data_IF_742722032598
#
_entry.id   IF_742722032598
#
_cell.length_a   1.000
_cell.length_b   1.000
_cell.length_c   1.000
_cell.angle_alpha   90.00
_cell.angle_beta   90.00
_cell.angle_gamma   90.00
#
_symmetry.space_group_name_H-M   'P 1'
#
loop_
_entity.id
_entity.type
_entity.pdbx_description
1 polymer ?
#
# COMPACT_ATOMS: atom_id res chain seq x y z
N UNK A 1 -22.48 21.39 -3.13
CA UNK A 1 -21.87 19.75 -2.64
C UNK A 1 -20.85 20.06 -1.80
N UNK A 2 -20.83 19.13 -0.89
CA UNK A 2 -19.85 19.06 0.33
C UNK A 2 -18.81 17.96 0.53
N UNK A 3 -17.53 18.19 0.54
CA UNK A 3 -16.38 17.05 1.20
C UNK A 3 -15.70 17.60 2.22
N UNK A 4 -16.02 15.93 3.04
CA UNK A 4 -15.33 15.93 4.11
C UNK A 4 -13.78 14.83 4.12
N UNK A 5 -13.24 15.36 4.42
CA UNK A 5 -11.83 14.47 4.60
C UNK A 5 -11.63 13.88 6.07
N UNK A 6 -12.45 12.52 6.17
CA UNK A 6 -12.42 11.59 7.16
C UNK A 6 -11.01 11.48 7.71
N UNK A 7 -10.30 11.11 7.23
CA UNK A 7 -8.69 10.10 6.87
C UNK A 7 -8.24 10.30 5.51
N UNK A 8 -6.48 10.06 5.60
CA UNK A 8 -5.43 10.66 4.95
C UNK A 8 -5.39 11.83 4.98
N UNK A 9 -5.74 12.56 5.71
CA UNK A 9 -5.50 14.35 5.41
C UNK A 9 -4.31 14.46 6.80
N UNK A 10 -3.14 15.18 6.22
CA UNK A 10 -2.22 15.36 7.43
C UNK A 10 -1.29 14.04 7.89
N UNK A 11 -1.37 12.55 7.06
CA UNK A 11 -0.97 11.70 7.20
C UNK A 11 -1.05 10.93 6.41
N UNK A 12 -0.47 9.65 5.97
CA UNK A 12 -0.14 8.55 4.80
C UNK A 12 -1.21 7.51 4.71
N UNK A 13 -2.21 6.95 5.56
CA UNK A 13 -2.93 5.96 6.05
C UNK A 13 -4.46 6.36 6.18
N UNK A 14 -5.05 5.37 6.42
CA UNK A 14 -6.54 5.50 6.70
C UNK A 14 -7.52 6.36 5.35
N UNK A 15 -7.07 6.50 4.43
CA UNK A 15 -7.94 7.19 3.21
C UNK A 15 -9.27 7.51 3.58
N UNK A 16 -10.18 8.27 3.88
CA UNK A 16 -11.37 8.50 3.36
C UNK A 16 -11.87 9.47 3.01
N UNK A 17 -12.35 9.81 1.91
CA UNK A 17 -13.20 11.40 1.79
C UNK A 17 -14.52 10.86 1.31
N UNK A 18 -15.02 11.82 2.10
CA UNK A 18 -16.70 11.53 2.19
C UNK A 18 -17.32 13.18 0.90
N UNK A 19 -18.17 12.52 -0.15
CA UNK A 19 -19.05 13.36 -1.33
C UNK A 19 -20.03 13.15 -0.64
N UNK A 20 -21.00 14.45 -0.25
CA UNK A 20 -22.10 14.86 -0.34
C UNK A 20 -22.74 15.30 -1.09
N UNK A 21 -23.98 14.93 -2.11
CA UNK A 21 -24.32 15.77 -3.25
C UNK A 21 -25.99 15.45 -2.75
N UNK A 22 -26.88 16.52 -3.27
CA UNK A 22 -28.41 16.44 -3.38
C UNK A 22 -28.82 15.27 -2.39
N UNK A 23 -28.33 15.17 -0.95
CA UNK A 23 -28.81 14.25 -0.27
C UNK A 23 -28.09 12.81 -0.64
N UNK A 24 -27.35 12.58 -1.52
CA UNK A 24 -26.59 11.49 -1.84
C UNK A 24 -25.37 10.95 -1.30
N UNK A 25 -24.60 10.27 -1.13
CA UNK A 25 -23.60 10.20 -0.40
C UNK A 25 -22.46 9.21 -0.78
N UNK A 26 -21.06 9.88 -1.45
CA UNK A 26 -20.02 8.79 -2.01
C UNK A 26 -18.59 8.71 -1.42
N UNK A 27 -18.42 7.29 -0.60
CA UNK A 27 -17.18 7.49 0.00
C UNK A 27 -15.98 7.24 -1.02
N UNK A 28 -14.88 8.24 -0.94
CA UNK A 28 -13.98 7.51 -1.44
C UNK A 28 -13.06 6.77 -0.60
N UNK A 29 -12.51 5.74 -0.87
CA UNK A 29 -11.63 4.85 0.38
C UNK A 29 -12.29 4.53 1.46
N UNK A 30 -11.91 3.52 1.88
CA UNK A 30 -12.05 3.10 3.02
C UNK A 30 -11.51 2.40 3.85
N UNK A 31 -10.03 2.95 4.22
CA UNK A 31 -8.77 2.95 4.71
C UNK A 31 -8.98 2.23 5.83
N UNK A 32 -7.57 1.63 6.78
CA UNK A 32 -7.45 1.49 7.86
C UNK A 32 -5.97 3.07 8.24
N UNK A 33 -5.90 3.25 9.19
CA UNK A 33 -5.29 4.18 9.95
C UNK A 33 -3.65 2.90 10.23
N UNK A 34 -2.48 3.30 10.39
CA UNK A 34 -1.23 2.52 10.63
C UNK A 34 -0.10 3.27 11.13
N UNK A 35 0.33 2.79 11.62
CA UNK A 35 1.85 3.12 12.09
C UNK A 35 1.57 3.88 13.95
N UNK A 36 1.94 5.45 14.07
CA UNK A 36 1.36 5.92 15.19
C UNK A 36 0.20 5.06 16.32
N UNK A 37 0.53 5.27 17.38
CA UNK A 37 -0.39 4.29 18.11
C UNK A 37 -1.79 5.50 18.32
N UNK A 38 -1.81 6.51 18.20
CA UNK A 38 -2.83 7.96 18.06
C UNK A 38 -3.25 7.47 16.88
N UNK A 39 -2.80 7.84 15.56
CA UNK A 39 -3.45 7.09 14.29
C UNK A 39 -4.22 5.59 14.41
N UNK A 40 -3.57 4.50 15.13
CA UNK A 40 -4.40 3.32 14.70
C UNK A 40 -5.53 3.26 16.18
N UNK A 41 -5.61 4.30 16.92
CA UNK A 41 -6.84 4.17 17.80
C UNK A 41 -8.08 4.77 17.14
N UNK A 42 -7.71 5.60 16.05
CA UNK A 42 -8.79 6.11 15.31
C UNK A 42 -9.67 5.43 14.70
N UNK A 43 -9.32 3.91 14.47
CA UNK A 43 -9.78 2.99 13.77
C UNK A 43 -10.75 2.55 14.40
N UNK A 44 -10.56 2.47 16.11
CA UNK A 44 -11.90 2.20 16.82
C UNK A 44 -13.06 2.91 16.40
N UNK A 45 -12.75 4.72 16.54
CA UNK A 45 -13.79 5.56 16.49
C UNK A 45 -15.06 5.15 15.97
N UNK A 46 -16.29 5.47 15.93
CA UNK A 46 -17.09 5.31 14.51
C UNK A 46 -17.20 6.40 13.72
N UNK A 47 -17.10 6.04 12.70
CA UNK A 47 -17.32 7.24 11.60
C UNK A 47 -18.14 8.25 12.24
N UNK A 48 -17.74 9.69 11.56
CA UNK A 48 -18.66 10.84 11.45
C UNK A 48 -20.12 10.81 10.67
N UNK A 49 -20.29 9.75 10.09
CA UNK A 49 -21.58 9.59 9.52
C UNK A 49 -21.81 8.25 10.15
N UNK A 50 -23.55 8.21 9.93
CA UNK A 50 -23.58 6.84 9.25
C UNK A 50 -24.22 6.06 8.44
N UNK A 51 -23.04 4.95 8.50
CA UNK A 51 -22.59 3.73 7.57
C UNK A 51 -23.77 3.31 6.88
N UNK A 52 -25.55 3.15 7.20
CA UNK A 52 -26.44 3.16 6.56
C UNK A 52 -26.85 3.89 5.40
N UNK A 53 -25.86 5.67 5.72
CA UNK A 53 -26.33 6.35 4.84
C UNK A 53 -25.77 6.63 3.76
N UNK A 54 -23.86 6.09 3.55
CA UNK A 54 -23.59 5.73 2.66
C UNK A 54 -24.02 5.45 1.44
N UNK A 55 -24.63 6.00 0.29
CA UNK A 55 -25.43 5.22 -0.77
C UNK A 55 -23.91 4.15 -1.46
N UNK A 56 -22.87 4.65 -1.87
CA UNK A 56 -21.68 3.85 -2.03
C UNK A 56 -20.35 4.22 -2.15
N UNK A 57 -19.59 3.16 -2.34
CA UNK A 57 -18.06 3.07 -2.34
C UNK A 57 -17.16 3.32 -3.13
N UNK A 58 -16.43 4.40 -3.73
CA UNK A 58 -15.44 3.77 -5.24
C UNK A 58 -13.99 3.91 -4.70
N UNK A 59 -13.88 2.57 -4.59
CA UNK A 59 -12.45 2.06 -3.75
C UNK A 59 -11.59 2.53 -5.34
N UNK A 60 -10.42 3.21 -4.96
CA UNK A 60 -8.94 3.33 -5.78
C UNK A 60 -8.32 1.81 -5.73
N UNK A 61 -7.72 1.42 -4.99
CA UNK A 61 -6.88 0.00 -4.84
C UNK A 61 -6.79 -0.67 -3.86
N UNK A 62 -6.52 -1.86 -3.85
CA UNK A 62 -6.66 -2.70 -2.66
C UNK A 62 -6.08 -2.57 -1.41
N UNK A 63 -4.80 -1.36 -1.33
CA UNK A 63 -4.02 -1.74 0.12
C UNK A 63 -4.60 -1.01 1.14
N UNK A 64 -4.10 -1.81 2.25
CA UNK A 64 -5.22 -1.71 3.42
C UNK A 64 -5.64 -0.30 3.98
N UNK A 65 -4.11 0.85 3.64
CA UNK A 65 -5.03 1.93 4.05
C UNK A 65 -6.09 2.78 2.94
N UNK A 66 -6.42 2.11 2.49
CA UNK A 66 -7.68 2.17 1.33
C UNK A 66 -8.90 1.34 1.22
N UNK A 67 -8.70 0.04 1.54
CA UNK A 67 -9.58 -0.88 1.79
C UNK A 67 -10.16 -1.51 2.96
N UNK A 68 -9.03 -0.93 4.11
CA UNK A 68 -8.75 -1.65 5.42
C UNK A 68 -10.06 -1.98 6.83
N UNK A 69 -11.17 -0.89 6.15
CA UNK A 69 -12.01 -0.37 7.00
C UNK A 69 -13.51 -0.92 6.57
N UNK A 70 -13.16 -1.68 5.48
CA UNK A 70 -14.64 -2.03 4.37
C UNK A 70 -15.49 -3.07 5.67
N UNK A 71 -14.66 -3.95 6.36
CA UNK A 71 -15.66 -4.88 7.35
C UNK A 71 -16.25 -4.31 8.20
N UNK A 72 -15.54 -3.32 8.82
CA UNK A 72 -15.99 -2.40 9.98
C UNK A 72 -17.74 -1.20 9.63
N UNK A 73 -17.24 -1.14 8.06
CA UNK A 73 -18.21 -0.02 7.48
C UNK A 73 -19.80 -0.91 7.22
N UNK A 74 -19.42 -2.40 6.82
CA UNK A 74 -20.67 -3.31 6.76
C UNK A 74 -21.13 -3.44 7.96
N UNK A 75 -20.40 -4.21 9.26
CA UNK A 75 -20.89 -4.51 10.25
C UNK A 75 -21.58 -3.45 10.74
N UNK A 76 -21.42 -2.21 10.68
CA UNK A 76 -22.20 -0.92 11.04
C UNK A 76 -23.33 -0.64 10.31
N UNK A 77 -23.64 -1.24 9.21
CA UNK A 77 -24.58 -1.06 8.85
C UNK A 77 -24.87 -0.21 7.49
N UNK A 78 -23.79 -0.26 6.46
CA UNK A 78 -23.84 0.16 5.22
C UNK A 78 -24.01 -0.86 4.28
N UNK A 79 -25.28 -0.67 3.60
CA UNK A 79 -25.77 -1.79 2.17
C UNK A 79 -25.62 -1.53 0.91
N UNK A 80 -25.05 -0.44 0.74
CA UNK A 80 -24.47 0.23 -0.49
C UNK A 80 -23.56 -0.79 -1.45
N UNK A 81 -23.24 -0.07 -2.72
CA UNK A 81 -22.12 -1.22 -3.47
C UNK A 81 -20.82 -0.17 -3.66
N UNK A 82 -19.75 -1.39 -3.71
CA UNK A 82 -17.80 -0.73 -3.42
C UNK A 82 -17.70 -1.09 -5.16
N UNK A 83 -17.52 -0.08 -5.99
CA UNK A 83 -16.81 0.14 -7.36
C UNK A 83 -15.71 0.03 -7.37
N UNK A 84 -15.23 -0.82 -7.90
CA UNK A 84 -13.44 -1.35 -8.27
C UNK A 84 -13.24 -1.81 -9.43
N UNK A 85 -12.09 -2.20 -10.19
CA UNK A 85 -11.37 -2.47 -11.09
C UNK A 85 -11.44 -4.51 -10.48
N UNK A 86 -11.54 -4.92 -11.32
CA UNK A 86 -11.23 -6.92 -11.09
C UNK A 86 -10.22 -6.98 -10.38
N UNK A 87 -8.92 -6.64 -10.73
CA UNK A 87 -7.39 -6.88 -9.98
C UNK A 87 -7.94 -6.25 -8.07
N UNK A 88 -8.32 -5.08 -8.49
CA UNK A 88 -8.47 -4.06 -7.32
C UNK A 88 -9.46 -5.17 -6.29
N UNK A 89 -10.41 -5.74 -6.95
CA UNK A 89 -11.55 -6.33 -5.51
C UNK A 89 -10.79 -7.93 -5.20
N UNK A 90 -9.91 -8.19 -6.43
CA UNK A 90 -9.01 -9.45 -5.61
C UNK A 90 -7.67 -8.94 -5.04
N UNK A 91 -7.38 -8.25 -4.78
CA UNK A 91 -6.03 -7.55 -3.52
C UNK A 91 -6.97 -7.10 -2.77
N UNK A 92 -7.93 -7.01 -3.20
CA UNK A 92 -8.62 -5.59 -1.58
C UNK A 92 -9.67 -7.15 -0.68
N UNK A 93 -9.83 -8.70 -1.51
CA UNK A 93 -9.58 -9.72 -0.68
C UNK A 93 -9.31 -10.49 0.06
N UNK A 94 -7.77 -10.44 -0.61
CA UNK A 94 -6.72 -11.24 -0.04
C UNK A 94 -6.10 -10.60 1.08
N UNK A 95 -6.00 -8.70 1.04
CA UNK A 95 -5.63 -7.86 2.38
C UNK A 95 -6.40 -7.91 3.71
N UNK A 96 -7.84 -8.17 2.95
CA UNK A 96 -8.39 -7.92 3.87
C UNK A 96 -8.86 -9.69 4.69
N UNK A 97 -8.67 -10.83 4.49
CA UNK A 97 -8.82 -11.79 4.99
C UNK A 97 -6.96 -12.10 5.80
N UNK A 98 -6.01 -11.44 4.79
CA UNK A 98 -4.91 -11.50 5.75
C UNK A 98 -4.70 -10.71 6.87
N UNK A 99 -5.05 -9.68 6.94
CA UNK A 99 -5.37 -8.26 7.93
C UNK A 99 -5.99 -9.10 9.14
N UNK A 100 -7.47 -9.48 8.67
CA UNK A 100 -8.39 -10.30 9.55
C UNK A 100 -7.57 -11.54 10.27
N UNK A 101 -6.78 -12.26 9.68
CA UNK A 101 -6.14 -13.87 10.51
C UNK A 101 -5.42 -13.00 11.03
N UNK A 102 -4.09 -11.70 11.03
CA UNK A 102 -3.34 -11.35 11.34
C UNK A 102 -3.85 -10.99 12.94
N UNK A 103 -5.28 -10.30 13.16
CA UNK A 103 -5.62 -9.55 14.22
C UNK A 103 -6.49 -10.73 15.23
N UNK A 104 -6.42 -11.54 14.29
CA UNK A 104 -7.36 -12.90 15.37
C UNK A 104 -6.47 -13.47 16.23
N UNK A 105 -4.88 -13.69 15.58
CA UNK A 105 -3.98 -14.78 15.80
C UNK A 105 -3.25 -13.44 17.10
N UNK A 106 -3.09 -12.36 16.49
CA UNK A 106 -2.69 -11.62 17.81
C UNK A 106 -3.43 -11.65 18.83
N UNK A 107 -4.79 -10.97 18.57
CA UNK A 107 -5.44 -11.23 20.47
C UNK A 107 -5.62 -12.04 20.80
N UNK A 108 -5.67 -13.69 19.94
CA UNK A 108 -5.36 -14.60 20.21
C UNK A 108 -4.19 -14.58 21.14
N UNK A 109 -3.12 -14.85 20.69
CA UNK A 109 -1.53 -15.32 21.69
C UNK A 109 -1.48 -13.84 22.78
N UNK A 110 -2.08 -12.43 22.61
CA UNK A 110 -1.84 -11.78 23.87
C UNK A 110 -2.95 -11.64 24.91
N UNK A 111 -4.14 -12.67 24.76
CA UNK A 111 -4.77 -13.39 25.23
C UNK A 111 -4.25 -14.36 26.50
N UNK A 112 -3.48 -14.91 25.21
CA UNK A 112 -2.64 -16.49 26.11
C UNK A 112 -1.55 -16.05 26.99
N UNK A 113 -0.61 -15.12 26.31
CA UNK A 113 0.09 -14.71 27.05
C UNK A 113 0.70 -13.38 27.46
N UNK A 114 -0.34 -12.89 28.04
CA UNK A 114 -0.46 -11.73 29.01
C UNK A 114 0.75 -10.55 28.82
N UNK A 115 1.00 -10.48 27.82
CA UNK A 115 1.49 -9.65 27.50
C UNK A 115 1.44 -7.85 26.96
N UNK A 116 0.23 -8.44 26.81
CA UNK A 116 -0.94 -6.88 26.78
C UNK A 116 -1.50 -5.80 28.03
N UNK A 117 -1.14 -5.07 27.99
CA UNK A 117 -1.92 -3.98 29.24
C UNK A 117 -3.28 -4.30 28.87
N UNK A 118 -4.23 -4.24 28.14
CA UNK A 118 -5.56 -4.75 27.86
C UNK A 118 -6.01 -5.69 28.67
N UNK A 119 -7.22 -5.86 28.93
CA UNK A 119 -7.80 -6.75 30.20
C UNK A 119 -8.79 -7.95 28.89
N UNK A 120 -8.82 -7.26 27.91
CA UNK A 120 -9.41 -8.28 26.56
C UNK A 120 -9.35 -7.35 25.24
N UNK A 121 -8.02 -7.96 24.83
CA UNK A 121 -7.32 -8.04 23.07
C UNK A 121 -8.46 -8.92 22.55
N UNK A 122 -9.20 -7.58 21.33
CA UNK A 122 -10.08 -8.29 20.37
C UNK A 122 -9.52 -7.86 19.14
N UNK A 123 -9.91 -8.34 17.85
CA UNK A 123 -9.47 -8.16 16.89
C UNK A 123 -10.50 -6.78 16.55
N UNK A 124 -10.14 -5.81 15.14
CA UNK A 124 -10.90 -4.47 14.76
C UNK A 124 -11.93 -5.03 14.19
N UNK A 125 -11.79 -6.07 13.64
CA UNK A 125 -12.34 -7.07 12.72
C UNK A 125 -12.32 -8.59 12.25
N UNK A 126 -13.32 -9.55 12.88
CA UNK A 126 -12.96 -10.79 12.23
C UNK A 126 -12.78 -11.41 11.18
N UNK A 127 -12.29 -12.72 10.44
CA UNK A 127 -12.55 -13.42 9.23
C UNK A 127 -13.73 -13.75 8.91
N UNK A 128 -14.68 -13.07 9.43
CA UNK A 128 -15.87 -13.45 9.17
C UNK A 128 -16.64 -12.11 8.10
N UNK A 129 -15.96 -11.48 9.29
CA UNK A 129 -16.28 -10.01 8.43
C UNK A 129 -15.58 -9.16 7.64
N UNK A 130 -14.17 -10.16 7.30
CA UNK A 130 -13.78 -9.63 6.30
C UNK A 130 -14.18 -10.84 4.92
N UNK A 131 -14.62 -11.88 5.25
CA UNK A 131 -15.11 -12.31 3.61
C UNK A 131 -17.08 -11.93 3.61
N UNK A 132 -17.59 -11.13 4.54
CA UNK A 132 -18.52 -10.83 4.29
C UNK A 132 -18.59 -9.31 3.32
N UNK A 133 -17.35 -8.71 2.88
CA UNK A 133 -17.11 -7.54 2.59
C UNK A 133 -16.98 -8.18 0.21
N UNK A 134 -17.25 -9.53 0.58
CA UNK A 134 -16.52 -9.63 -0.94
C UNK A 134 -17.88 -9.54 -2.11
N UNK A 135 -19.08 -9.59 -1.06
CA UNK A 135 -20.98 -9.55 -2.15
C UNK A 135 -21.07 -7.39 -2.62
N UNK A 136 -20.41 -7.38 -1.96
CA UNK A 136 -20.59 -5.62 -1.90
C UNK A 136 -20.09 -5.05 -2.72
N UNK A 137 -18.87 -5.99 -3.52
CA UNK A 137 -17.82 -5.42 -4.61
C UNK A 137 -18.60 -5.29 -6.12
N UNK A 138 -18.57 -4.26 -7.14
CA UNK A 138 -19.26 -4.23 -7.75
C UNK A 138 -17.96 -3.94 -8.91
N UNK A 139 -18.14 -4.61 -10.15
CA UNK A 139 -16.22 -4.59 -10.55
C UNK A 139 -17.15 -3.85 -12.07
N UNK A 140 -16.16 -2.63 -12.09
CA UNK A 140 -15.87 -1.94 -13.20
C UNK A 140 -14.61 -2.33 -14.40
N UNK A 141 -15.12 -2.04 -15.64
CA UNK A 141 -14.08 -2.08 -16.30
C UNK A 141 -13.18 -0.36 -16.78
N UNK A 142 -12.25 -0.78 -16.79
CA UNK A 142 -11.46 0.55 -16.41
C UNK A 142 -11.53 1.80 -17.99
N UNK A 143 -11.54 2.83 -17.65
CA UNK A 143 -11.72 3.99 -19.12
C UNK A 143 -12.99 4.03 -19.43
N UNK A 144 -14.31 3.20 -18.99
CA UNK A 144 -15.61 3.58 -19.08
C UNK A 144 -16.41 3.95 -18.12
N UNK A 145 -17.52 4.56 -18.84
CA UNK A 145 -18.43 5.35 -17.76
C UNK A 145 -19.17 4.65 -17.51
N UNK A 146 -18.80 4.70 -15.94
CA UNK A 146 -20.27 4.06 -14.46
C UNK A 146 -20.87 4.86 -14.18
N UNK A 147 -21.93 4.75 -14.24
CA UNK A 147 -23.54 5.69 -14.28
C UNK A 147 -23.84 4.84 -12.50
N UNK A 148 -23.52 6.09 -11.75
CA UNK A 148 -23.62 5.84 -10.54
C UNK A 148 -24.88 5.94 -10.13
N UNK A 149 -25.76 7.30 -10.69
CA UNK A 149 -26.83 7.49 -10.55
C UNK A 149 -27.35 8.02 -11.81
N UNK A 150 -28.64 8.61 -12.63
CA UNK A 150 -28.47 9.52 -13.62
C UNK A 150 -28.39 10.97 -13.43
N UNK A 151 -27.02 11.71 -12.33
CA UNK A 151 -26.67 12.72 -12.31
C UNK A 151 -24.93 12.32 -12.21
N UNK A 152 -24.62 11.31 -11.60
CA UNK A 152 -23.66 11.19 -11.33
C UNK A 152 -22.70 10.18 -12.05
N UNK A 153 -22.01 10.32 -12.89
CA UNK A 153 -21.22 9.26 -13.11
C UNK A 153 -19.22 9.34 -13.03
N UNK A 154 -19.04 7.94 -12.74
CA UNK A 154 -17.88 7.79 -12.51
C UNK A 154 -16.74 6.98 -13.65
N UNK A 155 -15.24 7.30 -13.81
CA UNK A 155 -14.32 6.58 -14.61
C UNK A 155 -13.38 6.46 -13.75
N UNK A 156 -13.48 5.02 -13.89
CA UNK A 156 -11.99 4.48 -13.21
C UNK A 156 -10.61 4.48 -14.32
N UNK A 157 -9.24 5.54 -14.20
CA UNK A 157 -8.75 5.32 -14.91
C UNK A 157 -6.87 4.81 -14.36
N UNK A 158 -5.99 4.09 -14.76
CA UNK A 158 -5.31 3.35 -14.85
C UNK A 158 -4.00 4.50 -13.50
N UNK A 159 -3.97 4.28 -12.09
CA UNK A 159 -2.93 5.03 -11.14
C UNK A 159 -1.51 4.64 -11.55
N UNK A 160 -1.41 3.47 -12.29
CA UNK A 160 -0.14 3.28 -12.39
C UNK A 160 0.77 2.77 -10.77
N UNK A 161 -0.10 2.12 -9.63
CA UNK A 161 0.15 2.07 -8.53
C UNK A 161 0.83 0.90 -7.77
N UNK A 162 -0.72 0.23 -7.68
CA UNK A 162 -0.90 -1.32 -7.95
C UNK A 162 -1.35 -2.15 -9.22
N UNK A 163 -1.52 -2.97 -8.92
CA UNK A 163 -2.50 -4.23 -9.49
C UNK A 163 -4.00 -3.52 -9.79
N UNK A 164 -4.35 -3.09 -11.11
CA UNK A 164 -5.71 -2.82 -10.49
C UNK A 164 -6.06 -1.59 -10.52
N UNK A 165 -4.87 -0.38 -9.56
CA UNK A 165 -4.96 0.53 -8.79
C UNK A 165 -5.74 2.02 -10.20
N UNK A 166 -6.97 2.50 -9.52
CA UNK A 166 -6.86 3.49 -10.47
C UNK A 166 -7.35 4.90 -9.86
N UNK A 167 -7.24 6.00 -10.53
CA UNK A 167 -7.77 7.17 -9.93
C UNK A 167 -9.14 7.59 -10.79
N UNK A 168 -9.88 8.15 -9.96
CA UNK A 168 -11.36 7.95 -9.93
C UNK A 168 -11.88 9.52 -10.63
N UNK A 169 -12.21 9.65 -11.71
CA UNK A 169 -13.03 10.80 -12.19
C UNK A 169 -14.70 11.07 -12.04
N UNK A 170 -15.19 11.96 -11.38
CA UNK A 170 -16.67 12.11 -11.41
C UNK A 170 -17.06 13.35 -11.28
N UNK A 171 -17.92 12.51 -12.49
CA UNK A 171 -18.93 14.21 -12.67
C UNK A 171 -20.17 13.94 -12.25
N UNK A 172 -20.74 14.95 -11.91
CA UNK A 172 -21.98 15.46 -11.51
C UNK A 172 -22.18 17.19 -10.84
N UNK A 173 -23.02 17.45 -10.85
CA UNK A 173 -23.37 19.24 -11.22
C UNK A 173 -22.54 19.36 -11.96
N UNK A 174 -22.73 19.22 -13.15
CA UNK A 174 -21.70 19.77 -14.20
C UNK A 174 -20.55 20.44 -13.79
N UNK A 175 -19.63 19.49 -12.52
CA UNK A 175 -18.66 19.55 -12.37
C UNK A 175 -17.70 18.29 -12.45
N UNK A 176 -16.37 18.39 -12.74
CA UNK A 176 -15.00 16.97 -12.41
C UNK A 176 -14.22 16.96 -11.12
N UNK A 177 -14.84 16.13 -10.83
CA UNK A 177 -13.81 15.68 -9.30
C UNK A 177 -12.49 14.32 -10.06
N UNK A 178 -11.58 14.81 -9.30
CA UNK A 178 -10.49 13.93 -9.81
C UNK A 178 -9.96 13.52 -8.51
N UNK A 179 -10.08 12.29 -8.02
CA UNK A 179 -9.36 11.59 -6.73
C UNK A 179 -8.66 10.69 -7.27
N UNK A 180 -7.25 10.98 -6.75
CA UNK A 180 -5.86 9.98 -7.31
C UNK A 180 -5.48 8.90 -7.22
N UNK A 181 -6.24 8.85 -5.62
CA UNK A 181 -5.74 7.55 -5.32
C UNK A 181 -4.01 7.72 -5.34
N UNK A 182 -3.69 6.63 -4.74
CA UNK A 182 -2.06 6.51 -4.71
C UNK A 182 -1.80 6.55 -6.23
N UNK A 183 -0.82 7.35 -6.52
CA UNK A 183 0.04 7.27 -8.00
C UNK A 183 1.54 6.69 -8.20
N UNK A 184 1.60 5.90 -9.36
CA UNK A 184 2.57 5.29 -9.66
C UNK A 184 3.42 5.98 -10.18
N UNK A 185 4.62 5.60 -10.66
CA UNK A 185 5.66 6.40 -11.29
C UNK A 185 5.36 6.15 -12.67
N UNK A 186 6.15 6.52 -13.58
CA UNK A 186 5.81 6.88 -14.79
C UNK A 186 6.60 5.69 -15.78
N UNK A 187 7.89 5.04 -15.01
CA UNK A 187 8.91 4.44 -15.80
C UNK A 187 9.02 3.01 -14.71
N UNK A 188 8.13 2.56 -13.73
CA UNK A 188 7.61 1.57 -12.64
C UNK A 188 8.77 0.72 -13.22
N UNK A 189 9.20 -0.55 -13.25
CA UNK A 189 9.84 -2.21 -13.28
C UNK A 189 8.38 -2.76 -14.24
N UNK A 190 7.09 -2.74 -13.30
CA UNK A 190 6.26 -3.67 -13.37
C UNK A 190 5.27 -3.38 -14.17
N UNK A 191 4.80 -2.01 -13.52
CA UNK A 191 3.51 -1.17 -13.88
C UNK A 191 3.41 -0.28 -15.15
N UNK A 192 2.20 0.20 -15.57
CA UNK A 192 2.34 1.00 -16.85
C UNK A 192 1.86 2.37 -15.92
N UNK A 193 2.99 3.17 -16.45
CA UNK A 193 2.40 4.99 -16.46
C UNK A 193 1.16 4.98 -15.65
N UNK A 194 0.84 6.21 -14.67
CA UNK A 194 -0.50 6.38 -14.47
C UNK A 194 -1.23 7.69 -15.68
N UNK A 195 -2.61 7.15 -16.19
CA UNK A 195 -3.19 7.98 -17.36
C UNK A 195 -3.26 9.70 -16.43
N UNK A 196 -2.78 10.27 -17.19
CA UNK A 196 -3.18 11.79 -16.69
C UNK A 196 -4.08 12.15 -16.96
N UNK A 197 -4.65 12.97 -15.53
CA UNK A 197 -6.44 13.92 -16.17
C UNK A 197 -5.87 14.71 -16.94
N UNK A 198 -6.91 14.87 -17.89
CA UNK A 198 -7.36 15.89 -18.79
C UNK A 198 -8.04 17.10 -18.47
N UNK A 199 -9.16 16.93 -17.37
CA UNK A 199 -10.04 18.05 -16.98
C UNK A 199 -10.42 17.80 -15.30
N UNK A 200 -9.99 18.76 -14.53
CA UNK A 200 -10.37 18.56 -13.22
C UNK A 200 -10.89 19.74 -12.58
N UNK A 201 -11.85 20.08 -12.17
CA UNK A 201 -12.50 21.54 -11.12
C UNK A 201 -11.63 21.49 -9.80
N UNK A 202 -11.88 20.27 -9.50
CA UNK A 202 -11.42 19.84 -8.53
C UNK A 202 -10.44 18.78 -8.03
N UNK A 203 -9.48 18.72 -7.75
CA UNK A 203 -8.68 16.96 -7.52
C UNK A 203 -7.97 17.09 -6.72
N UNK A 204 -8.19 15.80 -5.77
CA UNK A 204 -7.52 15.26 -4.81
C UNK A 204 -6.57 14.60 -4.97
N UNK A 205 -5.11 15.52 -4.55
CA UNK A 205 -3.81 14.25 -5.20
C UNK A 205 -3.23 13.87 -3.74
N UNK A 206 -2.92 12.63 -3.88
CA UNK A 206 -1.97 11.80 -2.95
C UNK A 206 -0.47 12.84 -2.44
N UNK A 207 0.17 13.28 -2.25
CA UNK A 207 1.31 13.80 -1.41
C UNK A 207 2.63 12.87 -0.65
N UNK A 208 2.74 11.52 -0.39
CA UNK A 208 3.33 10.70 0.01
C UNK A 208 5.08 10.96 -0.13
N UNK A 209 5.42 11.40 -1.57
CA UNK A 209 6.43 11.61 -1.82
C UNK A 209 6.58 13.33 -2.58
N UNK A 210 6.24 14.12 -1.71
CA UNK A 210 5.85 15.43 -1.80
C UNK A 210 6.72 16.63 -1.87
N UNK A 211 7.65 15.85 -1.11
CA UNK A 211 8.68 17.05 -1.04
C UNK A 211 10.06 16.01 -1.16
N UNK A 212 10.28 15.02 -2.21
CA UNK A 212 11.18 14.63 -2.57
C UNK A 212 11.43 13.94 -3.94
N UNK A 213 12.58 13.65 -4.67
CA UNK A 213 12.89 12.77 -5.57
C UNK A 213 13.23 11.47 -5.64
N UNK A 214 13.13 10.52 -6.14
CA UNK A 214 13.29 9.40 -6.47
C UNK A 214 14.97 9.41 -6.52
N UNK A 215 16.09 8.66 -6.04
CA UNK A 215 17.53 8.82 -6.72
C UNK A 215 17.45 8.35 -8.25
N UNK A 216 18.39 9.05 -8.96
CA UNK A 216 18.44 8.39 -10.07
C UNK A 216 19.93 7.25 -9.81
N UNK A 217 19.60 6.70 -9.81
CA UNK A 217 20.17 4.90 -9.20
C UNK A 217 19.71 3.56 -9.82
N UNK A 218 20.51 3.09 -9.94
CA UNK A 218 20.30 1.42 -10.61
C UNK A 218 19.76 0.69 -9.65
N UNK A 219 18.68 0.79 -9.50
CA UNK A 219 17.81 -0.14 -8.21
C UNK A 219 19.04 -2.14 -8.61
N UNK A 220 18.74 -2.42 -9.75
CA UNK A 220 19.38 -4.15 -10.38
C UNK A 220 20.59 -3.76 -9.56
N UNK A 221 21.69 -3.06 -10.07
CA UNK A 221 22.63 -3.04 -9.57
C UNK A 221 22.91 -2.93 -7.99
N UNK A 222 22.17 -1.76 -7.17
CA UNK A 222 22.11 -1.55 -5.58
C UNK A 222 21.95 -3.29 -5.19
N UNK A 223 20.82 -3.65 -5.76
CA UNK A 223 20.37 -5.26 -5.04
C UNK A 223 21.55 -6.22 -5.33
N UNK A 224 22.09 -6.55 -6.32
CA UNK A 224 23.30 -6.80 -6.87
C UNK A 224 24.39 -6.78 -5.56
N UNK A 225 25.06 -5.77 -5.44
CA UNK A 225 26.11 -5.16 -4.55
C UNK A 225 25.40 -5.67 -3.35
N UNK A 226 24.74 -5.52 -2.91
CA UNK A 226 24.23 -5.79 -1.53
C UNK A 226 23.99 -7.15 -1.48
N UNK A 227 23.30 -7.89 -2.58
CA UNK A 227 23.08 -9.48 -2.09
C UNK A 227 24.64 -10.39 -2.59
N UNK A 228 25.07 -9.87 -3.19
CA UNK A 228 26.66 -10.24 -3.52
C UNK A 228 27.46 -10.21 -2.01
N UNK A 229 27.75 -9.21 -1.70
CA UNK A 229 28.55 -8.89 -0.11
C UNK A 229 27.76 -9.75 0.85
N UNK A 230 26.46 -9.80 0.76
CA UNK A 230 26.14 -10.75 1.87
C UNK A 230 25.98 -12.32 1.59
N UNK A 231 26.05 -12.53 0.77
CA UNK A 231 26.18 -13.89 0.39
C UNK A 231 27.42 -14.22 0.30
N UNK A 232 28.86 -14.14 -0.39
CA UNK A 232 30.08 -13.92 0.05
C UNK A 232 30.22 -13.82 1.63
N UNK A 233 29.70 -13.28 2.22
CA UNK A 233 30.18 -13.48 4.00
C UNK A 233 29.02 -14.68 4.60
N UNK A 234 28.61 -15.50 3.54
CA UNK A 234 27.91 -16.52 4.32
C UNK A 234 26.85 -15.97 4.65
N UNK A 235 26.45 -14.80 4.89
CA UNK A 235 24.88 -14.13 5.30
C UNK A 235 23.73 -14.17 5.00
N UNK A 236 22.55 -14.11 5.65
CA UNK A 236 21.51 -14.24 5.08
C UNK A 236 20.85 -12.80 4.70
N UNK A 237 20.33 -12.62 3.40
CA UNK A 237 19.67 -11.55 2.64
C UNK A 237 18.34 -11.71 3.11
N UNK A 238 17.81 -10.21 4.06
CA UNK A 238 16.11 -10.33 4.41
C UNK A 238 15.23 -8.74 3.88
N UNK A 239 14.98 -9.28 2.91
CA UNK A 239 13.87 -8.36 2.11
C UNK A 239 12.63 -8.02 2.97
N UNK A 240 12.29 -7.26 3.46
CA UNK A 240 10.95 -7.22 4.56
C UNK A 240 9.92 -6.43 3.12
N UNK A 241 9.10 -7.13 2.45
CA UNK A 241 8.18 -6.67 1.37
C UNK A 241 6.93 -5.93 1.76
N UNK A 242 6.01 -5.70 1.16
CA UNK A 242 4.64 -5.78 1.06
C UNK A 242 4.05 -6.75 0.17
N UNK A 243 3.02 -7.54 0.37
CA UNK A 243 2.92 -8.50 0.09
C UNK A 243 2.31 -8.51 -1.88
N UNK A 244 1.78 -7.26 -1.85
CA UNK A 244 0.99 -7.57 -2.74
C UNK A 244 2.20 -5.75 -3.80
N UNK A 245 2.44 -6.06 -4.94
CA UNK A 245 3.01 -5.31 -5.58
C UNK A 245 4.73 -5.42 -5.37
N UNK A 246 4.93 -4.91 -4.34
CA UNK A 246 6.93 -4.68 -3.75
C UNK A 246 7.44 -6.03 -4.00
N UNK A 247 6.88 -6.72 -3.36
CA UNK A 247 7.19 -8.74 -3.36
C UNK A 247 7.48 -8.72 -5.14
N UNK A 248 6.57 -8.62 -5.72
CA UNK A 248 6.44 -9.05 -7.41
C UNK A 248 7.57 -8.06 -7.74
N UNK A 249 7.92 -7.24 -7.59
CA UNK A 249 8.86 -5.73 -7.84
C UNK A 249 9.99 -6.16 -7.99
N UNK A 250 10.71 -7.17 -6.54
CA UNK A 250 11.73 -7.21 -5.88
C UNK A 250 11.65 -9.13 -6.86
N UNK A 251 10.75 -9.66 -7.07
CA UNK A 251 11.07 -11.24 -7.23
C UNK A 251 11.24 -10.56 -8.82
N UNK A 252 10.99 -9.57 -9.48
CA UNK A 252 11.31 -9.66 -10.90
C UNK A 252 12.64 -9.13 -10.78
N UNK A 253 13.22 -8.39 -10.56
CA UNK A 253 14.34 -7.96 -10.86
C UNK A 253 15.27 -9.02 -10.18
N UNK A 254 15.41 -9.74 -8.91
CA UNK A 254 15.84 -10.65 -8.85
C UNK A 254 16.03 -11.78 -9.70
N UNK A 255 14.95 -12.01 -10.35
CA UNK A 255 14.89 -12.93 -11.52
C UNK A 255 15.97 -12.34 -13.13
N UNK A 256 15.39 -11.29 -13.34
CA UNK A 256 16.53 -10.57 -14.19
C UNK A 256 18.12 -10.71 -13.89
N UNK A 257 18.27 -10.30 -13.16
CA UNK A 257 19.45 -10.59 -12.33
C UNK A 257 20.16 -12.25 -12.59
N UNK A 258 19.55 -13.03 -12.03
CA UNK A 258 19.42 -14.43 -11.78
C UNK A 258 19.73 -14.63 -13.38
N UNK A 259 19.04 -13.94 -13.97
CA UNK A 259 18.96 -15.01 -16.04
C UNK A 259 19.91 -14.26 -16.41
N UNK A 260 20.71 -12.96 -15.82
CA UNK A 260 22.12 -12.22 -16.27
C UNK A 260 23.05 -12.85 -15.43
N UNK A 261 22.80 -13.74 -14.63
CA UNK A 261 24.28 -14.44 -13.83
C UNK A 261 24.84 -13.36 -12.95
N UNK A 262 24.44 -12.58 -12.55
CA UNK A 262 24.71 -11.00 -11.40
C UNK A 262 24.49 -11.79 -10.97
N UNK A 263 23.88 -12.34 -10.05
CA UNK A 263 24.06 -12.89 -8.41
C UNK A 263 24.19 -14.57 -8.62
N UNK A 264 24.42 -14.81 -7.21
CA UNK A 264 24.77 -15.99 -6.84
C UNK A 264 23.41 -17.07 -6.89
N UNK A 265 23.99 -18.39 -7.35
CA UNK A 265 23.00 -19.25 -7.16
C UNK A 265 22.68 -20.31 -5.59
N UNK A 266 22.43 -19.02 -4.81
CA UNK A 266 21.12 -19.66 -3.60
C UNK A 266 19.74 -19.73 -3.24
N UNK A 267 19.54 -20.33 -2.29
CA UNK A 267 17.87 -19.98 -2.70
C UNK A 267 17.43 -18.74 -2.05
N UNK A 268 16.64 -18.59 -3.29
CA UNK A 268 15.51 -17.65 -3.33
C UNK A 268 14.02 -17.77 -2.37
N UNK A 269 13.69 -17.42 -1.29
CA UNK A 269 12.13 -17.65 -0.99
C UNK A 269 11.48 -16.49 -1.25
N UNK A 270 10.47 -17.12 -1.48
CA UNK A 270 8.95 -15.88 -1.22
C UNK A 270 8.70 -16.60 0.22
N UNK A 271 8.30 -16.06 1.31
CA UNK A 271 7.85 -16.03 2.47
C UNK A 271 6.64 -15.21 2.91
N UNK A 272 5.40 -15.08 1.99
CA UNK A 272 4.67 -14.72 2.30
C UNK A 272 3.28 -15.20 1.45
N UNK A 273 1.99 -15.78 2.29
CA UNK A 273 1.23 -16.64 1.58
C UNK A 273 0.45 -15.49 0.89
N UNK A 274 0.04 -14.15 1.35
CA UNK A 274 -0.52 -13.35 0.53
C UNK A 274 0.23 -12.92 -0.72
N UNK A 275 1.55 -12.78 -1.01
CA UNK A 275 2.44 -12.22 -1.97
C UNK A 275 2.66 -14.09 -2.98
N UNK A 276 2.15 -14.84 -2.45
CA UNK A 276 2.10 -15.83 -3.58
C UNK A 276 0.91 -15.69 -4.00
N UNK A 277 -0.29 -15.59 -3.37
CA UNK A 277 -1.70 -15.15 -3.90
C UNK A 277 -1.64 -14.04 -4.85
N UNK A 278 -1.27 -13.24 -4.34
CA UNK A 278 -0.34 -11.89 -5.67
C UNK A 278 -0.38 -11.92 -6.55
N UNK A 279 0.72 -12.81 -6.77
CA UNK A 279 1.09 -13.45 -8.47
C UNK A 279 -0.25 -14.37 -9.09
N UNK A 280 -0.53 -15.16 -8.74
CA UNK A 280 -2.19 -15.12 -9.17
C UNK A 280 -2.47 -14.05 -9.77
N UNK A 281 -3.08 -13.18 -8.88
CA UNK A 281 -3.66 -11.88 -9.64
C UNK A 281 -2.61 -10.90 -10.78
N UNK A 282 -1.47 -11.49 -10.72
CA UNK A 282 -0.83 -10.96 -11.93
C UNK A 282 -1.06 -11.83 -12.91
N UNK A 283 -0.50 -12.82 -12.92
CA UNK A 283 -0.79 -13.88 -14.10
C UNK A 283 -2.09 -13.71 -14.78
N UNK A 284 -3.89 -13.86 -14.11
CA UNK A 284 -4.91 -13.64 -14.68
C UNK A 284 -5.14 -11.67 -14.92
N UNK A 285 -4.44 -11.51 -15.04
CA UNK A 285 -4.66 -9.34 -15.21
C UNK A 285 -3.37 -9.21 -16.18
N UNK A 286 -3.23 -9.60 -17.38
CA UNK A 286 -2.04 -9.42 -17.75
C UNK A 286 -1.82 -8.31 -18.41
N UNK A 287 -3.22 -7.89 -18.90
CA UNK A 287 -3.47 -6.01 -19.34
C UNK A 287 -2.91 -5.19 -18.33
N UNK A 288 -2.63 -5.25 -17.02
CA UNK A 288 -2.51 -4.06 -16.04
C UNK A 288 -1.12 -4.16 -15.56
N UNK A 289 -0.15 -4.91 -16.11
CA UNK A 289 1.30 -4.50 -16.25
C UNK A 289 2.23 -5.00 -16.96
N UNK A 290 3.61 -4.86 -17.13
CA UNK A 290 4.54 -5.14 -18.18
C UNK A 290 4.98 -6.60 -18.36
N UNK A 291 4.70 -7.59 -17.43
CA UNK A 291 5.15 -8.65 -17.21
C UNK A 291 4.59 -9.59 -18.54
N UNK A 292 5.10 -10.32 -19.66
CA UNK A 292 4.60 -11.32 -20.14
C UNK A 292 4.15 -12.64 -19.00
N UNK A 293 3.42 -13.48 -19.55
CA UNK A 293 2.57 -14.79 -19.11
C UNK A 293 3.67 -15.81 -18.76
N UNK A 294 5.02 -15.52 -19.58
CA UNK A 294 6.45 -16.60 -19.57
C UNK A 294 7.25 -16.14 -18.68
N UNK A 295 7.43 -14.52 -18.76
CA UNK A 295 8.15 -13.85 -17.92
C UNK A 295 7.96 -14.55 -16.11
N UNK A 296 6.83 -14.34 -15.94
CA UNK A 296 5.74 -14.45 -14.98
C UNK A 296 6.06 -15.63 -14.56
N UNK A 297 5.58 -16.64 -14.99
CA UNK A 297 6.13 -18.32 -15.07
C UNK A 297 7.93 -18.74 -14.51
N UNK A 298 8.55 -18.04 -15.57
CA UNK A 298 9.91 -18.46 -15.12
C UNK A 298 10.19 -17.91 -13.89
N UNK A 299 9.63 -16.47 -13.53
CA UNK A 299 10.17 -15.89 -12.33
C UNK A 299 9.67 -16.59 -11.29
N UNK A 300 8.42 -16.67 -11.08
CA UNK A 300 7.77 -18.13 -10.17
C UNK A 300 9.00 -19.46 -9.93
N UNK A 301 9.26 -19.31 -10.64
CA UNK A 301 10.33 -20.68 -10.69
C UNK A 301 11.12 -20.67 -9.94
N UNK A 302 12.30 -19.69 -10.13
CA UNK A 302 13.14 -19.14 -9.55
C UNK A 302 13.05 -18.96 -7.76
N UNK A 303 11.65 -18.67 -7.38
CA UNK A 303 11.49 -18.81 -5.85
C UNK A 303 10.45 -20.07 -5.09
N UNK A 304 11.05 -20.23 -4.09
CA UNK A 304 10.82 -21.17 -3.01
C UNK A 304 9.43 -20.65 -2.29
N UNK A 305 8.34 -21.00 -2.69
CA UNK A 305 7.28 -20.04 -2.37
C UNK A 305 6.44 -21.02 -1.06
N UNK A 306 6.51 -20.17 -0.04
CA UNK A 306 6.03 -20.68 1.48
C UNK A 306 4.99 -19.94 1.70
N UNK A 307 3.87 -21.28 1.98
CA UNK A 307 2.64 -21.18 2.37
C UNK A 307 2.41 -21.52 4.45
N UNK A 308 3.08 -22.57 4.51
CA UNK A 308 2.67 -23.18 6.00
C UNK A 308 3.81 -22.36 6.94
N UNK A 309 3.82 -22.15 8.26
CA UNK A 309 4.40 -21.84 9.22
C UNK A 309 5.73 -22.57 9.93
N UNK A 310 5.26 -23.58 9.77
CA UNK A 310 6.55 -24.94 9.67
C UNK A 310 7.86 -25.25 9.17
N UNK A 311 7.17 -24.39 7.44
CA UNK A 311 8.22 -24.51 6.80
C UNK A 311 9.29 -23.00 6.71
N UNK A 312 8.51 -21.78 7.01
CA UNK A 312 9.36 -20.64 7.82
C UNK A 312 10.18 -21.22 9.00
N UNK A 313 10.07 -22.08 10.18
CA UNK A 313 10.86 -22.88 10.94
C UNK A 313 12.44 -22.95 10.36
N UNK A 314 11.92 -23.97 9.50
CA UNK A 314 12.97 -25.19 8.85
C UNK A 314 13.97 -24.22 7.95
N UNK A 315 13.07 -23.04 7.58
CA UNK A 315 14.19 -22.04 6.11
C UNK A 315 15.04 -21.15 7.47
N UNK A 316 14.84 -20.86 8.44
CA UNK A 316 15.18 -20.32 9.58
C UNK A 316 16.30 -20.91 10.36
N UNK A 317 15.75 -22.40 10.69
CA UNK A 317 16.97 -23.09 11.00
C UNK A 317 17.84 -23.70 10.19
N UNK A 318 17.74 -23.31 8.97
CA UNK A 318 18.87 -23.91 7.92
C UNK A 318 20.10 -22.78 7.60
N UNK A 319 21.27 -23.33 8.13
CA UNK A 319 22.70 -22.00 7.84
C UNK A 319 22.90 -21.96 6.62
N UNK A 320 22.48 -22.29 5.20
CA UNK A 320 22.69 -21.97 4.36
C UNK A 320 22.67 -20.50 3.90
N UNK A 321 23.62 -20.07 3.24
CA UNK A 321 22.91 -18.38 2.98
C UNK A 321 22.05 -18.48 1.75
N UNK A 322 21.12 -17.30 2.11
CA UNK A 322 19.85 -17.51 1.26
C UNK A 322 18.93 -16.08 1.17
N UNK A 323 18.31 -15.70 0.19
CA UNK A 323 17.35 -14.75 0.02
C UNK A 323 16.49 -14.84 0.57
N UNK A 324 15.47 -13.99 1.33
CA UNK A 324 14.56 -14.36 1.94
C UNK A 324 13.79 -12.67 1.53
N UNK A 325 12.24 -13.16 1.19
CA UNK A 325 11.19 -12.25 0.42
C UNK A 325 9.91 -12.11 1.86
N UNK A 326 10.22 -11.32 3.02
CA UNK A 326 8.90 -11.82 3.65
C UNK A 326 8.12 -10.81 3.98
N UNK A 327 6.55 -10.69 4.16
CA UNK A 327 5.69 -10.02 4.90
C UNK A 327 6.35 -9.36 6.11
N UNK A 328 5.76 -8.73 6.88
CA UNK A 328 5.14 -7.88 6.51
C UNK A 328 6.30 -6.22 5.84
N UNK A 329 6.13 -5.48 5.14
CA UNK A 329 7.17 -4.74 4.53
C UNK A 329 7.08 -3.51 5.41
N UNK A 330 6.69 -3.37 6.47
CA UNK A 330 7.03 -2.28 7.45
C UNK A 330 7.44 -2.99 8.64
N UNK A 331 7.55 -4.34 8.95
CA UNK A 331 7.74 -4.55 9.95
C UNK A 331 6.85 -4.94 11.70
N UNK A 332 5.76 -4.56 11.06
CA UNK A 332 4.42 -4.00 12.00
C UNK A 332 3.91 -5.44 12.35
N UNK A 333 3.87 -6.79 11.62
CA UNK A 333 3.15 -7.43 11.58
C UNK A 333 4.01 -8.76 10.69
N UNK A 334 3.68 -10.32 10.92
CA UNK A 334 3.58 -11.23 9.57
C UNK A 334 5.56 -12.00 9.97
N UNK A 335 5.56 -12.73 8.89
CA UNK A 335 6.66 -13.74 8.77
C UNK A 335 8.11 -13.27 9.05
N UNK A 336 8.04 -11.83 8.57
CA UNK A 336 9.45 -10.95 9.02
C UNK A 336 9.45 -11.08 10.54
N UNK A 337 8.77 -10.89 11.02
CA UNK A 337 9.14 -10.87 12.25
C UNK A 337 9.68 -12.12 13.07
N UNK A 338 9.39 -13.61 12.61
CA UNK A 338 9.81 -14.66 13.04
C UNK A 338 11.43 -14.58 12.73
N UNK A 339 11.74 -14.10 11.46
CA UNK A 339 13.00 -14.13 10.41
C UNK A 339 13.86 -13.02 11.67
N UNK A 340 13.50 -11.85 11.75
CA UNK A 340 14.01 -10.98 12.60
C UNK A 340 14.45 -11.43 13.87
N UNK A 341 13.16 -12.36 14.94
CA UNK A 341 13.38 -13.22 16.10
C UNK A 341 14.98 -13.81 16.10
N UNK A 342 15.27 -14.40 14.58
CA UNK A 342 16.46 -15.28 14.68
C UNK A 342 17.47 -14.54 14.12
N UNK A 343 17.75 -13.80 13.36
CA UNK A 343 18.49 -13.07 12.47
C UNK A 343 18.97 -11.36 12.76
N UNK A 344 17.87 -10.92 13.45
CA UNK A 344 18.47 -9.42 13.60
C UNK A 344 20.11 -8.89 14.21
N UNK A 345 20.38 -9.86 15.20
CA UNK A 345 21.30 -9.98 16.15
C UNK A 345 22.65 -10.35 15.63
N UNK A 346 22.26 -10.49 14.28
CA UNK A 346 23.64 -11.74 13.87
C UNK A 346 24.58 -10.49 12.42
N UNK A 347 25.34 -10.37 12.52
CA UNK A 347 26.35 -9.31 12.05
C UNK A 347 26.33 -9.81 10.07
N UNK A 348 25.67 -11.02 10.37
CA UNK A 348 26.38 -11.45 8.94
C UNK A 348 24.83 -11.54 8.07
N UNK A 349 23.87 -10.98 8.68
CA UNK A 349 22.46 -10.92 8.48
C UNK A 349 22.59 -9.19 7.14
N UNK A 350 21.96 -9.05 6.30
CA UNK A 350 21.70 -7.64 5.47
C UNK A 350 20.20 -7.65 5.41
N UNK A 351 19.63 -6.67 6.19
CA UNK A 351 18.30 -6.07 5.98
C UNK A 351 17.96 -5.14 4.58
N UNK A 352 17.43 -5.20 3.86
CA UNK A 352 17.60 -4.67 2.46
C UNK A 352 15.39 -3.83 2.25
N UNK A 353 15.49 -2.99 2.92
CA UNK A 353 14.18 -1.91 2.79
C UNK A 353 14.22 -1.51 1.33
N UNK A 354 12.72 -1.75 0.76
CA UNK A 354 12.21 -1.42 -0.68
C UNK A 354 11.20 -0.85 -0.86
N UNK A 355 10.66 -0.49 0.26
CA UNK A 355 9.40 0.94 0.24
C UNK A 355 9.37 1.70 1.69
N UNK A 356 7.95 2.31 1.51
CA UNK A 356 8.35 3.41 2.71
C UNK A 356 7.56 3.06 4.16
N UNK A 357 8.48 3.45 5.28
CA UNK A 357 8.41 3.12 5.97
C UNK A 357 7.62 3.87 7.26
N UNK A 358 6.46 4.07 7.52
CA UNK A 358 5.76 5.02 8.00
C UNK A 358 6.46 5.32 9.33
N UNK A 359 5.95 6.75 10.15
CA UNK A 359 6.52 6.72 11.15
C UNK A 359 5.51 5.98 12.49
N UNK A 360 6.50 5.52 13.45
CA UNK A 360 6.12 4.35 14.36
C UNK A 360 6.17 3.33 14.52
N UNK A 361 6.76 2.79 12.98
CA UNK A 361 6.86 1.08 12.38
C UNK A 361 7.98 0.69 12.79
N UNK A 362 8.60 -0.17 12.97
CA UNK A 362 9.64 -0.88 13.00
C UNK A 362 11.21 -0.79 12.19
N UNK A 363 10.48 -0.84 10.85
CA UNK A 363 11.32 -0.62 9.91
C UNK A 363 11.76 0.76 9.85
N UNK A 364 11.02 2.12 10.10
CA UNK A 364 11.47 3.11 10.20
C UNK A 364 12.52 3.35 11.67
N UNK A 365 12.07 2.69 12.35
CA UNK A 365 13.12 2.42 13.47
C UNK A 365 14.80 2.15 13.17
N UNK A 366 14.79 1.32 12.29
CA UNK A 366 15.36 0.18 12.43
C UNK A 366 16.31 1.00 10.90
N UNK A 367 15.70 1.91 10.06
CA UNK A 367 16.34 2.95 9.09
C UNK A 367 17.14 4.36 9.73
N UNK A 368 16.63 5.04 11.34
CA UNK A 368 16.94 5.60 11.90
C UNK A 368 18.11 5.10 12.82
N UNK A 369 18.75 3.95 12.61
CA UNK A 369 19.85 3.52 13.07
C UNK A 369 19.51 2.96 14.35
N UNK A 370 18.24 2.63 15.05
CA UNK A 370 18.20 1.77 16.45
C UNK A 370 18.97 0.90 16.58
N UNK A 371 19.65 1.00 17.72
CA UNK A 371 19.98 -0.36 18.64
C UNK A 371 19.59 -1.55 18.87
N UNK A 372 17.92 -1.17 19.17
CA UNK A 372 17.09 -2.39 19.85
C UNK A 372 15.97 -2.37 19.18
N UNK A 373 15.30 -3.25 19.09
CA UNK A 373 13.60 -3.30 18.45
C UNK A 373 12.64 -4.55 19.40
N UNK A 374 11.71 -4.02 19.80
CA UNK A 374 11.07 -4.57 20.28
C UNK A 374 9.97 -6.10 19.71
N UNK A 375 10.07 -7.00 19.93
CA UNK A 375 9.12 -8.04 18.95
C UNK A 375 8.47 -9.01 20.40
N UNK A 376 6.90 -9.16 20.01
CA UNK A 376 6.54 -9.99 21.26
C UNK A 376 6.54 -9.56 22.19
N UNK A 377 7.05 -8.52 22.48
CA UNK A 377 7.45 -8.30 24.49
C UNK A 377 8.79 -8.20 24.85
N UNK A 378 9.67 -9.14 23.93
CA UNK A 378 11.07 -8.79 24.06
C UNK A 378 12.50 -8.07 22.86
N UNK A 379 12.72 -7.56 23.80
CA UNK A 379 14.29 -6.35 22.96
C UNK A 379 15.19 -7.35 22.40
N UNK A 380 15.24 -7.17 21.13
CA UNK A 380 16.29 -7.65 20.51
C UNK A 380 17.27 -6.71 19.88
N UNK A 381 18.82 -6.80 19.87
CA UNK A 381 19.91 -5.80 19.72
C UNK A 381 20.00 -6.59 18.03
N UNK A 382 20.24 -4.85 17.19
CA UNK A 382 20.12 -4.83 15.95
C UNK A 382 22.04 -5.00 16.01
N UNK A 383 22.09 -5.78 15.25
CA UNK A 383 23.96 -6.16 14.58
C UNK A 383 23.60 -6.29 13.15
N UNK A 384 22.17 -6.85 12.78
CA UNK A 384 22.47 -6.78 11.09
C UNK A 384 22.28 -5.35 10.27
N UNK A 385 22.90 -5.45 8.80
CA UNK A 385 23.32 -4.34 8.50
C UNK A 385 21.99 -4.14 8.00
N UNK A 386 21.71 -3.07 7.86
CA UNK A 386 20.59 -2.32 7.46
C UNK A 386 20.57 -1.31 6.15
N UNK A 387 20.31 -1.65 5.06
CA UNK A 387 19.75 -0.71 3.70
C UNK A 387 18.67 -0.24 3.50
N UNK A 388 18.41 0.48 2.73
CA UNK A 388 17.36 1.16 2.24
C UNK A 388 17.71 1.35 0.69
N UNK A 389 16.63 0.71 -0.34
CA UNK A 389 17.03 0.91 -1.22
C UNK A 389 15.70 1.86 -1.69
N UNK A 390 15.67 2.99 -2.26
CA UNK A 390 14.85 4.08 -2.65
C UNK A 390 14.46 4.17 -3.74
N UNK A 391 14.94 3.59 -5.10
CA UNK A 391 14.30 3.74 -6.40
C UNK A 391 13.06 2.34 -7.08
N UNK A 392 12.76 2.12 -5.66
CA UNK A 392 12.10 0.86 -5.92
C UNK A 392 10.27 1.44 -5.20
N UNK A 393 10.32 2.39 -4.48
CA UNK A 393 8.82 2.87 -4.61
C UNK A 393 7.59 2.67 -5.07
N UNK A 394 6.22 2.71 -5.03
CA UNK A 394 5.13 2.61 -5.69
C UNK A 394 4.74 3.76 -5.66
N UNK A 395 4.76 4.26 -5.28
CA UNK A 395 4.34 6.51 -5.29
C UNK A 395 5.15 6.74 -6.24
N UNK A 396 4.71 7.62 -7.09
CA UNK A 396 5.40 8.56 -7.44
C UNK A 396 6.38 9.60 -6.95
N UNK A 397 7.42 10.21 -6.95
CA UNK A 397 7.80 11.24 -6.26
C UNK A 397 7.32 12.87 -6.85
N UNK A 398 7.77 13.91 -6.11
CA UNK A 398 7.50 15.22 -6.63
C UNK A 398 7.69 15.52 -8.30
N UNK A 399 8.39 14.54 -8.63
CA UNK A 399 8.43 15.22 -10.01
C UNK A 399 7.17 14.39 -11.05
N UNK A 400 7.41 13.07 -10.71
CA UNK A 400 5.84 12.20 -11.48
C UNK A 400 4.75 13.04 -11.06
N UNK A 401 4.26 13.67 -9.71
CA UNK A 401 3.42 13.92 -9.18
C UNK A 401 2.85 15.65 -9.87
N UNK A 402 3.74 16.11 -10.67
CA UNK A 402 3.71 17.80 -11.22
C UNK A 402 3.79 17.38 -12.55
N UNK A 403 4.19 15.96 -13.12
CA UNK A 403 4.20 15.59 -14.35
C UNK A 403 2.66 14.93 -14.83
N UNK A 404 2.16 14.38 -14.05
CA UNK A 404 0.64 13.81 -13.56
C UNK A 404 -0.18 15.12 -14.30
N UNK A 405 -0.14 16.02 -13.36
CA UNK A 405 -0.77 17.25 -13.02
C UNK A 405 -0.41 17.74 -14.62
N UNK A 406 0.21 17.83 -16.05
CA UNK A 406 0.85 18.56 -16.67
C UNK A 406 -0.15 18.18 -17.77
N UNK A 407 -1.19 17.47 -17.82
CA UNK A 407 -1.90 17.13 -18.85
C UNK A 407 -3.10 17.88 -18.85
N UNK A 408 -3.57 18.45 -17.59
CA UNK A 408 -4.64 19.35 -17.42
C UNK A 408 -4.65 20.89 -18.59
N UNK A 409 -5.75 20.27 -19.25
CA UNK A 409 -6.04 21.75 -19.70
C UNK A 409 -7.30 22.81 -19.32
N UNK A 410 -7.88 23.02 -18.38
CA UNK A 410 -8.39 23.70 -17.36
C UNK A 410 -7.86 23.96 -16.22
N UNK A 411 -8.12 25.13 -16.04
CA UNK A 411 -7.12 25.32 -14.24
C UNK A 411 -8.07 24.93 -13.39
N UNK A 412 -8.00 23.81 -12.44
CA UNK A 412 -8.74 23.86 -11.47
C UNK A 412 -9.09 24.78 -10.33
N UNK A 413 -10.67 24.71 -9.89
CA UNK A 413 -10.73 25.57 -9.17
C UNK A 413 -10.14 25.26 -7.45
N UNK A 414 -9.78 24.40 -7.24
CA UNK A 414 -8.97 23.74 -6.15
C UNK A 414 -8.35 22.28 -6.11
N UNK A 415 -6.74 22.23 -6.01
CA UNK A 415 -5.92 20.80 -5.59
C UNK A 415 -6.16 20.72 -3.93
N UNK A 416 -6.86 19.83 -3.70
CA UNK A 416 -6.46 19.20 -2.23
C UNK A 416 -5.13 18.12 -2.17
N UNK A 417 -4.25 18.56 -1.18
CA UNK A 417 -3.13 17.47 -1.47
C UNK A 417 -3.85 16.41 0.28
N UNK A 418 -3.69 15.17 0.03
CA UNK A 418 -4.48 14.55 0.63
C UNK A 418 -3.29 12.94 0.72
N UNK A 419 -3.34 12.12 1.23
CA UNK A 419 -2.51 10.96 1.61
C UNK A 419 -1.02 11.24 1.77
N UNK A 420 -0.84 12.23 2.74
CA UNK A 420 0.61 13.11 2.75
C UNK A 420 0.96 13.40 4.07
N UNK A 421 1.73 13.41 4.82
CA UNK A 421 2.11 14.59 5.94
C UNK A 421 2.38 15.17 5.53
N UNK A 422 2.26 16.02 6.96
CA UNK A 422 2.04 17.82 6.52
C UNK A 422 3.24 18.47 5.56
N UNK A 423 4.29 18.44 5.80
CA UNK A 423 5.51 18.98 5.55
C UNK A 423 5.83 18.27 3.76
N UNK A 424 5.60 17.02 3.51
CA UNK A 424 5.15 16.52 1.97
C UNK A 424 4.37 17.34 1.29
N UNK A 425 3.14 17.26 1.95
CA UNK A 425 1.98 17.75 1.27
C UNK A 425 1.98 19.74 0.87
N UNK A 426 2.62 20.44 1.98
CA UNK A 426 3.04 21.56 2.04
C UNK A 426 4.50 21.92 1.07
N UNK A 427 4.95 20.83 0.96
CA UNK A 427 6.32 20.92 -0.57
C UNK A 427 5.65 21.22 -1.81
N UNK A 428 4.83 19.85 -1.75
CA UNK A 428 4.59 19.99 -3.10
C UNK A 428 3.04 21.26 -3.83
N UNK A 429 2.50 21.38 -2.25
CA UNK A 429 2.10 22.72 -2.43
C UNK A 429 2.24 23.68 -3.03
N UNK A 430 3.47 23.91 -2.79
CA UNK A 430 4.18 25.48 -3.27
C UNK A 430 4.97 24.97 -4.67
N UNK A 431 5.08 23.87 -5.09
CA UNK A 431 5.50 23.60 -6.69
C UNK A 431 4.61 23.23 -7.45
N UNK A 432 3.53 23.28 -7.37
CA UNK A 432 1.93 23.40 -8.03
C UNK A 432 1.94 24.88 -7.79
N UNK A 433 1.74 25.49 -6.55
CA UNK A 433 1.66 27.06 -6.89
C UNK A 433 2.30 27.87 -7.92
N UNK A 434 3.37 27.64 -7.92
CA UNK A 434 5.04 27.80 -8.08
C UNK A 434 5.17 27.56 -10.47
N UNK A 435 4.87 26.25 -10.16
CA UNK A 435 5.00 25.96 -11.73
C UNK A 435 3.59 26.02 -12.22
N UNK A 436 1.94 25.76 -12.14
CA UNK A 436 1.23 25.91 -12.64
C UNK A 436 0.03 26.72 -12.30
N UNK A 437 0.63 27.26 -11.31
CA UNK A 437 -0.09 28.80 -10.49
C UNK A 437 -1.64 28.28 -10.18
N UNK A 438 -1.48 26.56 -10.11
CA UNK A 438 -3.04 26.18 -9.35
C UNK A 438 -3.04 27.02 -7.67
N UNK A 439 -4.73 27.26 -7.91
CA UNK A 439 -4.76 26.94 -6.34
C UNK A 439 -4.70 25.87 -5.73
N UNK A 440 -4.18 25.74 -4.68
CA UNK A 440 -3.67 24.30 -4.08
C UNK A 440 -3.62 24.45 -2.30
N UNK A 441 -4.26 23.61 -1.60
CA UNK A 441 -4.18 23.32 -0.35
C UNK A 441 -4.52 22.60 0.45
N UNK A 442 -3.65 22.37 2.06
CA UNK A 442 -4.01 21.20 2.73
C UNK A 442 -4.51 20.86 3.67
N UNK A 443 -5.58 19.77 3.49
CA UNK A 443 -6.63 20.14 4.43
C UNK A 443 -6.25 19.41 5.56
N UNK A 444 -7.10 19.50 6.93
CA UNK A 444 -6.72 18.63 8.04
C UNK A 444 -7.87 17.76 7.90
N UNK A 445 -7.71 16.60 8.89
CA UNK A 445 -8.28 15.47 9.04
C UNK A 445 -9.77 16.01 9.92
N UNK A 446 -11.09 15.88 9.76
CA UNK A 446 -12.07 16.53 10.11
C UNK A 446 -12.57 17.42 9.26
N UNK A 447 -12.03 18.32 8.27
CA UNK A 447 -12.22 19.63 7.32
C UNK A 447 -13.35 19.09 6.65
N UNK A 448 -14.12 19.96 6.66
CA UNK A 448 -15.39 19.75 5.13
C UNK A 448 -15.20 21.15 4.67
N UNK A 449 -15.25 21.00 3.19
CA UNK A 449 -15.51 22.29 2.33
C UNK A 449 -16.67 22.28 1.44
N UNK A 450 -16.73 23.28 0.92
CA UNK A 450 -18.33 23.19 -0.39
C UNK A 450 -17.74 23.67 -1.73
N UNK A 451 -17.97 22.96 -2.27
CA UNK A 451 -17.36 23.02 -4.00
C UNK A 451 -18.49 23.10 -4.94
#
# INVERSE_FOLDING_TARGET
>A
MKVKFIGGAGTVTGSKTLLETNGYRILIDCGLFQGLKSLRELNWDPLPILPSTIDCVLLTHGHLDHCGWLPRLISQGFTGRIYCTAPTKSIAKLVLLDSAKIQEEEASRANQKQYSKHTNPEPLYTLEQAQAVTPFFEVVEPNILVPITNDIAAVFENAGHIIGACSIKLTLEDKTLVFSGDIGRDDDVLMFAPTKPVLADYLFLESTYGDRLHPDVDVKEELETLINAAIKQKGTVIIPGFAVERAQSVMFLLWQLKKEGRIPDVPYILDTPMGANALHVFLENLKWHKLSASDCHEMSKMFSIVSEFKETMRIIEDPQPKVVIAASGMVTGGRVLSYFEHYIGNEKTTVIFVGYQAEGTRGRKLLEGADEIKIYGNYYNVKAKIFQIEGLSAHGDQKDLLNWLSALENIPKCIYLVHGENLPADELRIKIQNQYHFKCNVPLMGNEIEI
#
